data_IF_095293508389
#
_entry.id   IF_095293508389
#
_cell.length_a   1.000
_cell.length_b   1.000
_cell.length_c   1.000
_cell.angle_alpha   90.00
_cell.angle_beta   90.00
_cell.angle_gamma   90.00
#
_symmetry.space_group_name_H-M   'P 1'
#
loop_
_entity.id
_entity.type
_entity.pdbx_description
1 polymer ?
#
# COMPACT_ATOMS: atom_id res chain seq x y z
N UNK A 1 102.55 -21.39 -45.78
CA UNK A 1 102.64 -21.65 -47.01
C UNK A 1 101.24 -22.40 -47.22
N UNK A 2 100.84 -22.70 -48.41
CA UNK A 2 99.73 -22.63 -48.73
C UNK A 2 98.84 -24.43 -48.21
N UNK A 3 98.14 -24.47 -48.01
CA UNK A 3 97.09 -25.87 -48.47
C UNK A 3 96.66 -26.48 -46.99
N UNK A 4 95.75 -27.01 -47.36
CA UNK A 4 94.12 -27.99 -48.46
C UNK A 4 92.98 -28.50 -47.49
N UNK A 5 91.78 -27.98 -47.65
CA UNK A 5 90.57 -28.35 -47.58
C UNK A 5 90.37 -29.82 -47.71
N UNK A 6 89.63 -30.56 -46.50
CA UNK A 6 88.40 -30.99 -47.08
C UNK A 6 86.70 -30.80 -46.43
N UNK A 7 85.79 -31.16 -47.20
CA UNK A 7 84.54 -31.20 -46.40
C UNK A 7 83.98 -32.08 -45.50
N UNK A 8 83.18 -31.57 -44.66
CA UNK A 8 82.25 -32.69 -43.85
C UNK A 8 81.03 -32.05 -43.33
N UNK A 9 79.88 -32.68 -43.61
CA UNK A 9 78.72 -32.06 -43.25
C UNK A 9 78.05 -33.01 -42.00
N UNK A 10 78.05 -31.83 -40.82
CA UNK A 10 76.19 -32.93 -40.08
C UNK A 10 75.87 -31.53 -39.43
N UNK A 11 74.87 -31.00 -39.98
CA UNK A 11 73.50 -31.43 -38.75
C UNK A 11 72.94 -30.56 -37.14
N UNK A 12 72.87 -29.59 -37.70
CA UNK A 12 71.68 -29.68 -36.21
C UNK A 12 70.64 -30.14 -36.04
N UNK A 13 70.22 -29.72 -34.52
CA UNK A 13 68.92 -30.15 -33.76
C UNK A 13 69.11 -28.61 -33.15
N UNK A 14 67.96 -28.28 -34.01
CA UNK A 14 66.96 -27.27 -33.33
C UNK A 14 66.08 -27.84 -32.56
N UNK A 15 65.66 -28.33 -31.19
CA UNK A 15 64.27 -28.70 -31.07
C UNK A 15 62.89 -27.64 -30.91
N UNK A 16 62.35 -28.13 -32.15
CA UNK A 16 61.11 -27.68 -32.19
C UNK A 16 59.89 -28.36 -31.16
N UNK A 17 59.91 -27.62 -29.84
CA UNK A 17 58.99 -27.43 -29.05
C UNK A 17 57.78 -27.30 -29.62
N UNK A 18 56.86 -28.22 -29.74
CA UNK A 18 55.80 -28.66 -30.33
C UNK A 18 54.84 -27.74 -30.19
N UNK A 19 54.28 -26.88 -31.26
CA UNK A 19 53.36 -25.99 -31.37
C UNK A 19 51.95 -26.29 -31.01
N UNK A 20 51.57 -27.44 -30.89
CA UNK A 20 50.41 -28.24 -30.24
C UNK A 20 50.28 -28.04 -29.25
N UNK A 21 51.47 -27.96 -28.51
CA UNK A 21 51.69 -28.34 -26.77
C UNK A 21 51.26 -26.97 -26.20
N UNK A 22 52.24 -25.60 -26.39
CA UNK A 22 51.99 -24.66 -26.58
C UNK A 22 50.60 -24.33 -26.57
N UNK A 23 50.08 -24.27 -27.57
CA UNK A 23 48.36 -23.70 -27.90
C UNK A 23 47.43 -24.63 -26.51
N UNK A 24 47.82 -26.10 -26.51
CA UNK A 24 46.70 -27.06 -25.55
C UNK A 24 47.17 -26.14 -24.03
N UNK A 25 48.43 -25.68 -23.55
CA UNK A 25 48.67 -25.11 -22.33
C UNK A 25 47.99 -23.94 -22.24
N UNK A 26 47.57 -23.05 -23.80
CA UNK A 26 47.28 -21.89 -23.46
C UNK A 26 45.17 -21.87 -23.19
N UNK A 27 44.80 -22.85 -24.15
CA UNK A 27 43.35 -23.22 -23.85
C UNK A 27 42.87 -23.79 -22.58
N UNK A 28 44.19 -24.42 -22.11
CA UNK A 28 43.23 -24.90 -20.82
C UNK A 28 43.97 -23.73 -19.52
N UNK A 29 44.63 -22.99 -20.10
CA UNK A 29 45.05 -21.65 -18.93
C UNK A 29 43.91 -20.95 -19.44
N UNK A 30 43.56 -20.57 -20.28
CA UNK A 30 42.18 -19.92 -20.70
C UNK A 30 41.07 -20.35 -19.64
N UNK A 31 40.89 -21.57 -20.27
CA UNK A 31 39.38 -22.31 -19.79
C UNK A 31 39.66 -22.36 -18.02
N UNK A 32 41.00 -22.55 -17.64
CA UNK A 32 40.75 -22.56 -15.74
C UNK A 32 40.52 -20.90 -15.62
N UNK A 33 40.72 -19.29 -16.20
CA UNK A 33 40.58 -18.38 -16.18
C UNK A 33 39.34 -17.79 -16.42
N UNK A 34 38.72 -18.60 -17.52
CA UNK A 34 37.25 -18.61 -17.55
C UNK A 34 36.62 -18.86 -16.41
N UNK A 35 36.80 -20.00 -16.02
CA UNK A 35 36.35 -20.96 -14.54
C UNK A 35 36.67 -19.95 -13.25
N UNK A 36 37.51 -19.26 -13.33
CA UNK A 36 37.66 -18.70 -12.08
C UNK A 36 37.36 -17.02 -12.20
N UNK A 37 36.62 -16.58 -13.81
CA UNK A 37 35.85 -15.74 -13.53
C UNK A 37 34.13 -15.99 -13.88
N UNK A 38 33.77 -17.27 -13.29
CA UNK A 38 32.15 -17.18 -13.24
C UNK A 38 32.13 -16.40 -11.86
N UNK A 39 31.23 -15.25 -12.00
CA UNK A 39 31.10 -14.01 -11.35
C UNK A 39 30.19 -14.84 -9.93
N UNK A 40 30.70 -14.61 -8.84
CA UNK A 40 30.56 -15.57 -8.06
C UNK A 40 28.59 -15.50 -7.65
N UNK A 41 28.14 -14.67 -7.98
CA UNK A 41 26.94 -13.90 -8.24
C UNK A 41 25.82 -14.60 -9.37
N UNK A 42 26.48 -14.81 -10.66
CA UNK A 42 26.09 -15.61 -11.39
C UNK A 42 25.48 -17.39 -11.14
N UNK A 43 26.31 -18.08 -10.66
CA UNK A 43 25.83 -19.11 -10.15
C UNK A 43 24.69 -19.45 -8.95
N UNK A 44 24.35 -18.41 -8.78
CA UNK A 44 22.63 -18.06 -8.04
C UNK A 44 21.90 -17.56 -8.61
N UNK A 45 22.06 -16.73 -9.77
CA UNK A 45 21.09 -16.09 -10.32
C UNK A 45 19.84 -16.31 -10.68
N UNK A 46 20.10 -18.13 -11.36
CA UNK A 46 19.00 -18.84 -11.53
C UNK A 46 17.74 -18.89 -10.60
N UNK A 47 17.69 -18.46 -9.40
CA UNK A 47 16.69 -18.53 -8.19
C UNK A 47 15.80 -16.94 -8.48
N UNK A 48 16.20 -15.99 -9.02
CA UNK A 48 15.23 -14.73 -9.76
C UNK A 48 14.23 -15.23 -10.82
N UNK A 49 14.56 -16.17 -11.36
CA UNK A 49 13.18 -17.11 -11.97
C UNK A 49 12.01 -17.78 -11.34
N UNK A 50 12.44 -17.42 -10.09
CA UNK A 50 11.40 -18.18 -9.25
C UNK A 50 10.43 -16.59 -9.16
N UNK A 51 10.81 -15.58 -9.36
CA UNK A 51 9.73 -14.32 -9.19
C UNK A 51 8.95 -14.10 -9.99
N UNK A 52 7.41 -14.45 -9.42
CA UNK A 52 6.12 -13.86 -10.07
C UNK A 52 6.30 -12.42 -10.71
N UNK A 53 5.92 -11.85 -11.44
CA UNK A 53 5.95 -10.98 -12.46
C UNK A 53 4.14 -11.03 -12.13
N UNK A 54 3.75 -9.75 -11.22
CA UNK A 54 2.67 -9.57 -11.03
C UNK A 54 2.08 -8.09 -11.56
N UNK A 55 2.19 -7.94 -12.29
CA UNK A 55 1.84 -6.72 -13.33
C UNK A 55 0.30 -6.88 -13.25
N UNK A 56 -0.28 -5.21 -13.24
CA UNK A 56 -1.54 -4.81 -13.01
C UNK A 56 -2.35 -4.81 -14.68
N UNK A 57 -3.38 -4.94 -14.83
CA UNK A 57 -3.95 -4.83 -16.16
C UNK A 57 -3.95 -3.60 -16.33
N UNK A 58 -3.44 -3.43 -17.81
CA UNK A 58 -3.44 -1.98 -18.38
C UNK A 58 -4.63 -1.29 -18.36
N UNK A 59 -4.87 -0.20 -18.15
CA UNK A 59 -6.08 0.73 -18.41
C UNK A 59 -7.33 0.64 -17.26
N UNK A 60 -6.70 -0.08 -16.43
CA UNK A 60 -7.46 -0.56 -15.23
C UNK A 60 -7.26 0.47 -14.00
N UNK A 61 -8.21 1.11 -13.22
CA UNK A 61 -7.83 1.55 -11.53
C UNK A 61 -7.31 0.09 -11.14
N UNK A 62 -6.23 1.34 -10.24
CA UNK A 62 -5.45 0.07 -9.27
C UNK A 62 -5.86 0.92 -7.91
N UNK A 63 -6.52 0.18 -6.77
CA UNK A 63 -6.78 0.54 -5.59
C UNK A 63 -5.96 -0.03 -5.02
N UNK A 64 -5.58 0.67 -3.82
CA UNK A 64 -4.42 -0.08 -2.85
C UNK A 64 -5.16 0.14 -1.54
N UNK A 65 -6.20 -0.69 -1.01
CA UNK A 65 -6.64 -0.74 0.31
C UNK A 65 -5.73 -1.06 1.09
N UNK A 66 -5.79 -0.30 2.74
CA UNK A 66 -4.81 -0.49 3.61
C UNK A 66 -5.88 0.13 4.65
N UNK A 67 -6.13 -1.60 5.75
CA UNK A 67 -6.32 -2.01 7.30
C UNK A 67 -5.92 -2.06 8.05
N UNK A 68 -5.73 -1.77 9.31
CA UNK A 68 -5.21 -1.91 10.35
C UNK A 68 -5.61 -3.33 11.18
N UNK A 69 -4.20 -4.10 11.04
CA UNK A 69 -3.91 -5.18 11.99
C UNK A 69 -4.70 -5.36 13.63
N UNK A 70 -5.94 -5.87 13.60
CA UNK A 70 -6.50 -6.18 15.16
C UNK A 70 -5.98 -4.32 15.98
N UNK A 71 -6.83 -3.68 14.72
CA UNK A 71 -6.53 -2.16 15.28
C UNK A 71 -7.47 -2.05 16.77
N UNK A 72 -8.64 -2.41 16.63
CA UNK A 72 -9.57 -2.52 17.90
C UNK A 72 -8.69 -2.81 19.53
N UNK A 73 -8.08 -3.87 19.55
CA UNK A 73 -6.80 -4.06 20.34
C UNK A 73 -5.86 -3.22 20.57
N UNK A 74 -5.57 -2.68 19.12
CA UNK A 74 -4.71 -1.27 19.11
C UNK A 74 -5.16 0.01 20.29
N UNK A 75 -6.70 -0.17 19.46
CA UNK A 75 -7.44 1.35 20.04
C UNK A 75 -7.76 1.28 21.55
N UNK A 76 -7.80 -0.26 22.31
CA UNK A 76 -8.13 -0.35 23.25
C UNK A 76 -6.95 0.09 24.58
N UNK A 77 -5.97 -0.39 23.72
CA UNK A 77 -4.37 -0.12 24.56
C UNK A 77 -3.77 1.39 24.45
N UNK A 78 -4.42 1.69 23.49
CA UNK A 78 -4.36 3.30 23.45
C UNK A 78 -4.85 4.75 24.22
N UNK A 79 -6.37 3.70 24.26
CA UNK A 79 -6.99 4.67 25.38
C UNK A 79 -8.00 5.68 23.86
N UNK A 80 -8.47 4.68 22.96
CA UNK A 80 -9.20 5.87 22.20
C UNK A 80 -10.74 5.91 22.58
N UNK A 81 -11.20 7.50 22.17
CA UNK A 81 -12.11 7.74 22.43
C UNK A 81 -13.35 6.94 21.47
N UNK A 82 -14.47 6.36 22.24
CA UNK A 82 -15.35 5.53 21.55
C UNK A 82 -16.66 6.57 21.16
N UNK A 83 -17.22 6.49 20.66
CA UNK A 83 -17.58 5.59 19.19
C UNK A 83 -16.23 5.96 18.50
N UNK A 84 -15.64 7.53 18.55
CA UNK A 84 -14.64 7.62 17.32
C UNK A 84 -13.53 9.03 18.02
N UNK A 85 -12.29 8.37 17.62
CA UNK A 85 -11.40 9.35 18.28
C UNK A 85 -11.04 10.05 17.19
N UNK A 86 -10.96 11.91 17.04
CA UNK A 86 -10.95 12.64 16.30
C UNK A 86 -9.48 12.59 15.83
N UNK A 87 -8.42 12.61 16.73
CA UNK A 87 -6.77 12.68 16.83
C UNK A 87 -6.50 11.33 16.19
N UNK A 88 -6.94 10.03 16.62
CA UNK A 88 -6.63 8.81 15.69
C UNK A 88 -7.16 8.98 14.07
N UNK A 89 -8.11 9.65 13.65
CA UNK A 89 -8.86 9.56 12.21
C UNK A 89 -8.05 11.03 11.55
N UNK A 90 -7.42 11.88 12.73
CA UNK A 90 -6.59 13.10 11.89
C UNK A 90 -5.02 12.47 11.67
N UNK A 91 -4.81 11.78 12.76
CA UNK A 91 -3.23 11.00 12.20
C UNK A 91 -2.99 10.01 11.05
N UNK A 92 -4.36 9.03 11.13
CA UNK A 92 -4.17 8.33 9.89
C UNK A 92 -4.50 9.21 8.41
N UNK A 93 -5.35 10.70 8.59
CA UNK A 93 -5.12 11.49 7.14
C UNK A 93 -3.99 12.18 6.97
N UNK A 94 -3.54 12.08 8.27
CA UNK A 94 -1.83 12.48 7.82
C UNK A 94 -0.80 11.91 7.62
N UNK A 95 -1.26 10.80 8.02
CA UNK A 95 -0.33 9.20 7.33
C UNK A 95 -0.81 9.11 5.73
N UNK A 96 -2.10 9.61 5.40
CA UNK A 96 -2.50 9.18 3.77
C UNK A 96 -2.45 10.18 3.42
N UNK A 97 -1.78 11.18 3.57
CA UNK A 97 -1.61 12.63 3.23
C UNK A 97 0.02 12.54 2.31
N UNK A 98 0.90 11.75 3.54
CA UNK A 98 2.36 11.64 3.01
C UNK A 98 2.41 10.70 1.78
N UNK A 99 1.09 9.52 1.69
CA UNK A 99 1.38 8.28 0.86
C UNK A 99 0.82 9.33 -0.64
N UNK A 100 -0.05 10.50 -0.52
CA UNK A 100 -0.60 10.68 -1.51
C UNK A 100 1.15 11.73 -2.19
N UNK A 101 1.47 12.77 -1.40
CA UNK A 101 2.52 13.22 -1.65
C UNK A 101 3.60 12.44 -2.67
N UNK A 102 3.79 11.58 -1.79
CA UNK A 102 4.59 10.32 -2.38
C UNK A 102 4.71 10.18 -3.90
N UNK A 103 2.98 9.07 -3.75
CA UNK A 103 2.70 8.91 -5.20
C UNK A 103 1.87 9.60 -5.89
N UNK A 104 2.31 10.35 -6.75
CA UNK A 104 1.84 11.43 -7.67
C UNK A 104 0.88 10.94 -8.93
N UNK A 105 0.44 9.51 -8.78
CA UNK A 105 -0.32 9.27 -9.92
C UNK A 105 -1.68 8.32 -9.06
N UNK A 106 -1.49 8.74 -7.80
CA UNK A 106 -2.95 8.42 -6.89
C UNK A 106 -3.85 10.14 -7.06
N UNK A 107 -4.97 9.85 -7.33
CA UNK A 107 -5.82 10.96 -8.06
C UNK A 107 -7.11 11.34 -6.82
N UNK A 108 -7.49 9.89 -6.07
CA UNK A 108 -8.13 10.08 -4.99
C UNK A 108 -7.74 8.99 -3.75
N UNK A 109 -8.14 9.48 -2.96
CA UNK A 109 -7.81 8.49 -1.41
C UNK A 109 -8.95 9.29 -0.75
N UNK A 110 -9.48 7.90 -0.16
CA UNK A 110 -10.79 7.29 0.91
C UNK A 110 -10.30 6.41 2.17
N UNK A 111 -10.98 7.22 3.53
CA UNK A 111 -10.29 6.80 4.65
C UNK A 111 -11.66 6.72 5.62
N UNK A 112 -11.90 5.62 6.21
CA UNK A 112 -12.67 5.66 7.38
C UNK A 112 -12.24 4.84 8.05
N UNK A 113 -11.92 4.79 9.36
CA UNK A 113 -12.01 3.73 10.97
C UNK A 113 -10.27 4.05 10.55
N UNK A 114 -10.20 2.99 10.42
CA UNK A 114 -8.97 2.24 10.35
C UNK A 114 -8.46 1.75 8.99
N UNK A 115 -8.98 2.06 8.27
CA UNK A 115 -8.67 1.85 6.68
C UNK A 115 -8.51 3.25 5.63
N UNK A 116 -7.83 2.67 5.27
CA UNK A 116 -7.62 4.02 3.66
C UNK A 116 -7.48 3.27 2.27
N UNK A 117 -8.30 3.86 1.38
CA UNK A 117 -7.93 3.43 0.09
C UNK A 117 -7.07 4.40 -0.95
N UNK A 118 -6.39 3.79 -1.60
CA UNK A 118 -5.60 5.06 -2.88
C UNK A 118 -5.73 4.53 -3.76
N UNK A 119 -6.79 5.22 -4.85
CA UNK A 119 -6.62 4.89 -6.14
C UNK A 119 -5.76 5.51 -7.22
N UNK A 120 -4.66 4.84 -7.48
CA UNK A 120 -4.14 5.25 -9.02
C UNK A 120 -5.37 5.21 -10.57
N UNK A 121 -4.45 6.40 -11.00
CA UNK A 121 -5.19 6.68 -12.36
C UNK A 121 -4.95 5.70 -13.51
N UNK A 122 -5.62 5.13 -14.18
CA UNK A 122 -5.71 3.73 -15.30
C UNK A 122 -4.20 3.96 -16.23
N UNK A 123 -3.82 5.38 -16.47
CA UNK A 123 -2.57 5.29 -17.19
C UNK A 123 -1.80 5.46 -16.54
N UNK A 124 -1.05 4.83 -14.79
CA UNK A 124 -0.18 4.82 -14.40
C UNK A 124 1.00 3.66 -14.63
N UNK A 125 2.33 4.43 -14.76
CA UNK A 125 3.53 3.34 -15.12
C UNK A 125 4.23 3.34 -13.77
N UNK A 126 3.74 3.27 -12.96
CA UNK A 126 4.59 3.50 -11.25
C UNK A 126 4.94 1.99 -11.50
N UNK A 127 5.84 1.93 -10.80
CA UNK A 127 6.58 0.58 -10.84
C UNK A 127 6.58 -0.69 -11.92
N UNK A 128 6.34 0.01 -13.58
CA UNK A 128 5.42 -0.67 -14.42
C UNK A 128 4.36 -1.91 -13.83
N UNK A 129 3.97 -0.85 -12.53
CA UNK A 129 2.14 -1.38 -12.22
C UNK A 129 2.35 -2.85 -11.64
N UNK A 130 3.87 -3.17 -11.14
CA UNK A 130 3.89 -3.85 -10.02
C UNK A 130 2.82 -4.19 -9.12
N UNK A 131 2.05 -5.19 -8.83
CA UNK A 131 1.18 -4.73 -7.64
C UNK A 131 1.57 -4.94 -6.47
N UNK A 132 2.61 -5.74 -5.61
CA UNK A 132 3.46 -5.83 -5.06
C UNK A 132 4.56 -4.73 -4.55
N UNK A 133 4.84 -3.70 -5.71
CA UNK A 133 5.39 -2.54 -5.37
C UNK A 133 4.50 -1.35 -5.00
N UNK A 134 3.55 -1.32 -5.87
CA UNK A 134 2.26 -0.45 -5.46
C UNK A 134 1.60 -1.01 -3.84
N UNK A 135 1.23 -2.09 -3.34
CA UNK A 135 1.37 -2.27 -2.10
C UNK A 135 1.76 -2.31 -1.20
N UNK A 136 3.29 -2.64 -1.32
CA UNK A 136 4.29 -2.92 -0.64
C UNK A 136 5.29 -0.83 -0.22
N UNK A 137 4.88 -0.07 -1.07
CA UNK A 137 5.12 0.82 -0.79
C UNK A 137 4.20 1.91 -0.28
N UNK A 138 2.91 2.14 -0.50
CA UNK A 138 1.90 2.64 -0.17
C UNK A 138 1.96 2.25 1.55
N UNK A 139 1.74 0.81 1.88
CA UNK A 139 1.57 0.37 2.92
C UNK A 139 2.52 0.60 4.39
N UNK A 140 3.81 0.63 3.49
CA UNK A 140 5.32 0.71 4.24
C UNK A 140 5.14 2.07 5.12
N UNK A 141 5.05 3.49 3.88
CA UNK A 141 4.91 4.75 4.17
C UNK A 141 3.97 4.98 5.01
N UNK A 142 2.52 4.71 5.01
CA UNK A 142 1.54 4.83 5.62
C UNK A 142 1.70 4.51 7.24
N UNK A 143 2.47 2.87 7.35
CA UNK A 143 2.65 2.76 8.71
C UNK A 143 3.82 3.72 9.41
N UNK A 144 4.77 3.85 8.64
CA UNK A 144 6.12 4.57 8.51
C UNK A 144 5.75 5.95 9.26
N UNK A 145 4.36 6.90 8.69
CA UNK A 145 3.97 7.91 8.97
C UNK A 145 3.22 7.70 9.58
N UNK A 146 2.16 6.89 10.40
CA UNK A 146 1.58 6.53 11.18
C UNK A 146 2.35 6.53 13.06
N UNK A 147 3.04 5.76 12.69
CA UNK A 147 4.49 6.05 13.62
C UNK A 147 5.32 7.29 13.93
N UNK A 148 5.71 8.10 12.85
CA UNK A 148 6.21 9.34 12.63
C UNK A 148 5.20 10.68 13.03
N UNK A 149 4.02 10.49 12.27
CA UNK A 149 3.29 11.47 13.30
C UNK A 149 2.60 11.35 14.61
N UNK A 150 2.58 10.31 15.32
CA UNK A 150 1.97 9.96 16.08
C UNK A 150 1.84 10.83 17.38
N UNK A 151 2.98 11.42 17.71
CA UNK A 151 3.22 12.48 18.86
C UNK A 151 2.80 13.98 18.42
N UNK A 152 2.49 14.00 17.29
CA UNK A 152 1.87 15.35 16.67
C UNK A 152 0.15 15.45 17.03
N UNK A 153 -0.10 14.27 17.11
CA UNK A 153 -1.51 13.93 16.91
C UNK A 153 -1.72 13.36 18.63
N UNK A 154 -1.06 12.58 19.43
CA UNK A 154 -1.55 11.58 20.03
C UNK A 154 -0.64 12.16 21.13
N UNK A 155 0.01 13.26 21.84
CA UNK A 155 1.24 13.71 22.40
C UNK A 155 0.92 13.65 23.92
N UNK A 156 -0.64 13.21 24.24
CA UNK A 156 -0.61 12.45 25.74
C UNK A 156 -0.25 11.10 25.88
N UNK A 157 -0.13 10.25 24.81
CA UNK A 157 -0.79 8.65 24.67
C UNK A 157 1.02 8.40 24.32
N UNK A 158 1.24 7.80 25.10
CA UNK A 158 2.98 6.84 24.30
C UNK A 158 2.23 5.78 23.07
N UNK A 159 2.85 5.64 22.67
CA UNK A 159 3.21 4.71 21.67
C UNK A 159 3.73 3.37 22.18
N UNK A 160 2.86 2.34 22.93
CA UNK A 160 2.73 1.19 23.33
C UNK A 160 3.77 0.21 22.38
N UNK A 161 3.27 -0.12 21.31
CA UNK A 161 3.75 -1.32 20.13
C UNK A 161 3.48 -0.79 18.86
N UNK A 162 4.27 -0.36 17.61
CA UNK A 162 4.54 -0.44 16.64
C UNK A 162 3.07 -1.09 15.68
N UNK A 163 1.95 0.02 15.04
CA UNK A 163 1.12 -0.67 14.61
C UNK A 163 1.70 -1.66 13.28
N UNK A 164 0.60 -2.36 12.77
CA UNK A 164 0.84 -3.00 11.38
C UNK A 164 -0.43 -2.82 10.69
N UNK A 165 -0.38 -2.89 9.22
CA UNK A 165 -1.07 -2.38 8.53
C UNK A 165 -1.06 -4.07 7.18
N UNK A 166 -2.46 -4.24 7.15
CA UNK A 166 -2.47 -5.14 5.46
C UNK A 166 -2.65 -4.29 4.72
N UNK A 167 -2.44 -4.44 3.37
CA UNK A 167 -2.66 -4.06 1.89
C UNK A 167 -3.21 -5.39 0.70
N UNK A 168 -4.21 -4.52 0.23
CA UNK A 168 -4.57 -5.50 -1.06
C UNK A 168 -4.52 -4.70 -2.34
N UNK A 169 -4.08 -4.81 -3.69
CA UNK A 169 -4.30 -4.19 -4.76
C UNK A 169 -5.85 -5.20 -5.21
N UNK A 170 -6.77 -4.02 -5.75
CA UNK A 170 -7.54 -4.50 -6.58
C UNK A 170 -7.70 -3.58 -7.54
N UNK A 171 -8.08 -3.88 -8.87
CA UNK A 171 -8.24 -3.52 -10.51
C UNK A 171 -10.05 -3.30 -10.64
N UNK A 172 -10.36 -2.03 -11.11
CA UNK A 172 -11.38 -2.02 -11.65
C UNK A 172 -11.38 -1.47 -13.33
N UNK A 173 -12.03 -2.28 -13.95
CA UNK A 173 -11.62 -1.71 -15.01
C UNK A 173 -12.17 -0.66 -16.00
N UNK A 174 -13.69 -0.10 -15.49
CA UNK A 174 -14.41 1.41 -16.11
C UNK A 174 -14.57 2.49 -14.32
N UNK A 175 -14.56 3.31 -15.11
CA UNK A 175 -15.27 4.27 -13.89
C UNK A 175 -16.14 4.07 -13.01
N UNK A 176 -17.40 3.30 -13.49
CA UNK A 176 -18.63 2.63 -12.90
C UNK A 176 -18.25 1.90 -12.00
N UNK A 177 -17.41 1.32 -11.75
CA UNK A 177 -16.89 0.03 -10.86
C UNK A 177 -15.56 0.76 -9.91
N UNK A 178 -15.53 1.63 -9.98
CA UNK A 178 -14.60 2.25 -9.40
C UNK A 178 -15.24 3.21 -8.16
N UNK A 179 -16.79 3.90 -8.63
CA UNK A 179 -17.28 4.79 -8.10
C UNK A 179 -18.46 3.71 -7.41
N UNK A 180 -18.72 2.77 -7.83
CA UNK A 180 -19.22 1.40 -6.90
C UNK A 180 -18.43 1.00 -5.93
N UNK A 181 -17.01 1.09 -5.96
CA UNK A 181 -16.30 0.75 -4.72
C UNK A 181 -16.31 1.77 -3.87
N UNK A 182 -16.09 2.43 -4.40
CA UNK A 182 -15.59 4.11 -2.94
C UNK A 182 -17.05 3.87 -2.74
N UNK A 183 -18.17 4.32 -3.12
CA UNK A 183 -19.62 4.25 -2.55
C UNK A 183 -19.81 3.12 -1.97
N UNK A 184 -19.39 1.74 -2.06
CA UNK A 184 -20.02 0.74 -0.77
C UNK A 184 -18.56 0.66 -0.10
N UNK A 185 -17.57 1.57 0.12
CA UNK A 185 -17.03 2.03 0.94
C UNK A 185 -17.43 3.51 2.52
N UNK A 186 -17.91 3.89 1.19
CA UNK A 186 -18.98 4.98 2.13
C UNK A 186 -19.91 4.43 2.77
N UNK A 187 -20.60 3.58 2.37
CA UNK A 187 -21.77 3.03 3.17
C UNK A 187 -22.00 2.60 3.91
N UNK A 188 -20.40 1.61 3.90
CA UNK A 188 -19.89 1.10 5.31
C UNK A 188 -19.63 1.67 6.32
N UNK A 189 -18.72 2.81 6.18
CA UNK A 189 -18.65 4.19 6.91
C UNK A 189 -20.08 4.37 7.56
N UNK A 190 -21.09 4.81 6.49
CA UNK A 190 -21.89 4.91 7.53
C UNK A 190 -23.01 4.20 8.13
N UNK A 191 -22.85 2.72 8.19
CA UNK A 191 -23.08 1.63 8.74
C UNK A 191 -22.63 1.61 10.26
N UNK A 192 -21.52 1.42 9.78
CA UNK A 192 -21.02 1.05 11.01
C UNK A 192 -20.50 2.39 12.02
N UNK A 193 -20.80 3.38 11.56
CA UNK A 193 -20.67 4.78 12.39
C UNK A 193 -21.96 5.06 13.29
N UNK A 194 -23.34 4.22 12.09
CA UNK A 194 -24.62 4.47 13.19
C UNK A 194 -24.64 3.12 13.88
N UNK A 195 -24.07 2.08 14.19
CA UNK A 195 -24.23 1.23 15.05
C UNK A 195 -23.48 1.63 16.39
N UNK A 196 -22.20 1.86 15.67
CA UNK A 196 -21.16 2.12 17.12
C UNK A 196 -21.07 3.10 17.89
N UNK A 197 -21.93 4.48 17.11
CA UNK A 197 -22.85 5.40 17.94
C UNK A 197 -23.75 4.94 18.75
N UNK A 198 -25.15 4.29 18.65
CA UNK A 198 -25.77 3.97 19.05
C UNK A 198 -25.02 2.41 20.34
N UNK A 199 -24.19 1.88 19.81
CA UNK A 199 -23.84 0.83 20.69
C UNK A 199 -22.75 1.68 22.33
N UNK A 200 -21.99 2.30 21.77
CA UNK A 200 -21.09 3.09 22.78
C UNK A 200 -21.97 4.40 23.69
N UNK A 201 -22.95 4.85 23.09
CA UNK A 201 -23.75 5.42 24.20
C UNK A 201 -25.12 4.60 24.76
N UNK A 202 -25.13 3.21 24.37
CA UNK A 202 -25.81 2.00 25.27
C UNK A 202 -24.69 1.72 26.96
N UNK A 203 -23.75 1.97 25.86
CA UNK A 203 -22.38 1.17 27.45
C UNK A 203 -21.88 2.28 28.13
N UNK A 204 -22.26 3.39 27.34
CA UNK A 204 -21.51 4.75 28.54
C UNK A 204 -22.73 5.49 29.08
N UNK A 205 -23.89 5.47 28.74
CA UNK A 205 -24.79 6.57 28.88
C UNK A 205 -25.77 5.77 29.67
N UNK A 206 -26.30 4.84 29.40
CA UNK A 206 -27.76 3.23 29.93
C UNK A 206 -26.67 2.44 30.80
N UNK A 207 -25.01 2.39 30.95
CA UNK A 207 -24.52 1.32 32.04
C UNK A 207 -24.59 -0.02 31.49
N UNK A 208 -25.10 -0.40 30.26
CA UNK A 208 -25.14 -1.88 29.56
C UNK A 208 -23.46 -2.44 29.55
N UNK A 209 -23.49 -3.29 29.79
CA UNK A 209 -22.56 -4.24 29.20
C UNK A 209 -22.30 -4.43 28.14
N UNK A 210 -21.40 -4.37 27.78
CA UNK A 210 -21.14 -5.10 25.69
C UNK A 210 -21.93 -5.55 25.16
N UNK A 211 -22.02 -6.86 25.81
CA UNK A 211 -22.78 -8.46 25.70
C UNK A 211 -24.37 -7.87 25.77
N UNK A 212 -24.98 -6.82 26.44
CA UNK A 212 -26.31 -6.23 26.70
C UNK A 212 -26.38 -5.51 25.42
N UNK A 213 -25.62 -4.60 25.39
CA UNK A 213 -25.49 -3.54 23.97
C UNK A 213 -25.59 -4.32 22.77
N UNK A 214 -24.91 -5.03 22.47
CA UNK A 214 -25.03 -5.79 20.92
C UNK A 214 -26.35 -7.18 21.05
N UNK A 215 -26.68 -7.26 22.30
CA UNK A 215 -27.77 -8.16 21.86
C UNK A 215 -29.39 -7.36 21.58
N UNK A 216 -29.13 -6.30 22.21
CA UNK A 216 -29.94 -4.96 21.91
C UNK A 216 -30.12 -4.11 20.88
N UNK A 217 -29.30 -4.49 19.93
CA UNK A 217 -28.83 -3.88 18.54
C UNK A 217 -28.95 -5.11 17.82
N UNK A 218 -28.73 -6.45 18.40
CA UNK A 218 -29.42 -7.35 17.13
C UNK A 218 -30.60 -7.44 16.21
N UNK A 219 -30.22 -7.40 15.41
CA UNK A 219 -31.65 -7.30 14.29
C UNK A 219 -32.45 -6.08 13.70
N UNK A 220 -31.86 -5.24 14.56
CA UNK A 220 -32.30 -3.78 14.23
C UNK A 220 -32.23 -3.60 13.00
N UNK A 221 -32.72 -2.52 12.26
CA UNK A 221 -32.82 -1.46 11.27
C UNK A 221 -31.84 -0.11 11.31
N UNK A 222 -32.10 0.75 10.40
CA UNK A 222 -31.08 2.12 10.71
C UNK A 222 -31.90 2.77 10.84
N UNK A 223 -33.52 3.06 10.52
CA UNK A 223 -34.78 3.14 11.26
C UNK A 223 -34.85 3.35 12.85
N UNK A 224 -34.91 2.13 13.46
CA UNK A 224 -34.45 1.57 14.83
C UNK A 224 -33.85 2.59 15.74
N UNK A 225 -31.92 2.71 14.69
CA UNK A 225 -31.02 2.65 15.53
C UNK A 225 -31.27 4.69 16.02
N UNK A 226 -31.39 5.05 14.94
CA UNK A 226 -31.80 6.81 14.53
C UNK A 226 -32.95 6.95 15.80
N UNK A 227 -34.04 6.08 15.58
CA UNK A 227 -35.02 6.58 16.91
C UNK A 227 -34.85 6.20 18.06
N UNK A 228 -33.58 4.99 18.20
CA UNK A 228 -33.12 4.86 19.84
C UNK A 228 -31.99 5.79 20.32
N UNK A 229 -31.20 6.11 19.72
CA UNK A 229 -30.48 7.69 19.82
C UNK A 229 -31.31 8.90 19.99
N UNK A 230 -32.61 8.96 18.99
CA UNK A 230 -32.93 10.20 19.69
C UNK A 230 -33.98 10.16 20.53
N UNK A 231 -34.68 9.40 21.07
CA UNK A 231 -35.94 9.06 21.81
C UNK A 231 -35.24 8.81 23.32
N UNK A 232 -33.67 7.95 23.52
CA UNK A 232 -33.55 7.46 24.35
C UNK A 232 -32.00 8.62 25.08
N UNK A 233 -31.67 9.29 24.17
CA UNK A 233 -30.44 9.91 24.52
C UNK A 233 -30.39 11.51 23.68
N UNK A 234 -31.44 11.68 23.42
CA UNK A 234 -31.78 12.80 22.87
C UNK A 234 -30.64 13.61 21.57
N UNK A 235 -30.16 12.50 20.99
CA UNK A 235 -28.73 12.44 20.01
C UNK A 235 -30.02 12.22 18.94
N UNK A 236 -29.47 13.69 17.92
CA UNK A 236 -29.47 13.23 16.33
C UNK A 236 -28.43 13.05 15.85
N UNK A 237 -28.68 12.02 15.11
CA UNK A 237 -27.32 11.26 14.40
C UNK A 237 -26.71 12.33 13.08
N UNK A 238 -28.09 12.87 12.51
CA UNK A 238 -27.51 14.03 11.54
C UNK A 238 -26.70 15.18 11.50
N UNK A 239 -26.97 15.50 13.38
CA UNK A 239 -26.25 16.64 13.84
C UNK A 239 -24.32 15.60 14.21
N UNK A 240 -23.99 14.28 14.19
CA UNK A 240 -22.86 14.08 14.22
C UNK A 240 -21.76 14.47 13.11
N UNK A 241 -20.93 14.86 13.37
CA UNK A 241 -19.94 15.58 12.91
C UNK A 241 -19.36 14.38 11.36
N UNK A 242 -19.70 14.94 10.29
CA UNK A 242 -19.87 14.75 8.90
C UNK A 242 -18.31 13.91 8.89
N UNK A 243 -17.15 14.29 9.51
CA UNK A 243 -15.77 13.54 9.78
C UNK A 243 -16.31 11.89 9.84
N UNK A 244 -17.06 11.63 11.06
CA UNK A 244 -17.43 10.18 11.50
C UNK A 244 -18.72 9.31 10.28
N UNK A 245 -19.68 10.30 9.81
CA UNK A 245 -20.75 10.07 8.96
C UNK A 245 -20.28 9.92 7.85
N UNK A 246 -19.33 10.07 7.15
CA UNK A 246 -19.05 10.56 5.56
C UNK A 246 -17.40 9.49 5.46
N UNK A 247 -16.74 9.48 6.55
CA UNK A 247 -15.56 9.32 6.06
C UNK A 247 -15.05 10.63 5.57
N UNK A 248 -13.34 10.54 5.12
CA UNK A 248 -12.54 11.41 4.50
C UNK A 248 -11.79 11.03 3.00
N UNK A 249 -12.23 12.02 2.77
CA UNK A 249 -12.26 12.11 0.81
C UNK A 249 -10.51 12.94 0.65
N UNK A 250 -9.76 12.73 0.00
CA UNK A 250 -8.41 12.98 -0.38
C UNK A 250 -8.54 13.29 -2.13
N UNK A 251 -8.02 14.26 -2.56
CA UNK A 251 -8.08 14.11 -3.61
C UNK A 251 -7.18 15.26 -4.61
N UNK A 252 -6.79 14.88 -5.73
CA UNK A 252 -5.72 16.04 -6.49
C UNK A 252 -6.49 17.33 -7.01
N UNK A 253 -6.34 18.74 -6.52
CA UNK A 253 -6.75 19.68 -6.99
C UNK A 253 -5.24 20.47 -7.30
N UNK A 254 -4.96 20.66 -9.06
CA UNK A 254 -3.89 21.01 -9.59
C UNK A 254 -2.76 20.98 -8.81
N UNK A 255 -2.58 21.71 -7.50
CA UNK A 255 -1.23 22.42 -7.34
C UNK A 255 -1.36 21.44 -5.70
N UNK A 256 -2.34 21.24 -5.35
CA UNK A 256 -2.46 20.87 -4.09
C UNK A 256 -3.68 20.28 -3.98
N UNK A 257 -3.61 19.35 -2.17
CA UNK A 257 -4.56 18.40 -1.87
C UNK A 257 -5.86 18.81 -1.37
N UNK A 258 -6.57 18.41 -2.03
CA UNK A 258 -7.80 18.73 -1.52
C UNK A 258 -8.04 17.51 -0.63
N UNK A 259 -8.92 17.88 0.71
CA UNK A 259 -9.14 17.19 1.77
C UNK A 259 -10.85 17.49 2.10
N UNK A 260 -11.90 16.72 2.10
CA UNK A 260 -13.21 16.95 2.41
C UNK A 260 -13.83 15.79 3.48
N UNK A 261 -14.94 16.13 3.84
CA UNK A 261 -16.05 15.04 4.55
C UNK A 261 -16.63 15.25 3.84
N UNK A 262 -17.31 14.75 2.79
CA UNK A 262 -18.37 14.90 1.45
C UNK A 262 -18.88 13.67 0.92
N UNK A 263 -20.23 13.62 0.39
CA UNK A 263 -21.10 12.53 -0.18
C UNK A 263 -20.09 12.28 -1.80
N UNK A 264 -19.60 11.18 -1.99
CA UNK A 264 -18.44 10.86 -2.92
C UNK A 264 -19.77 9.60 -3.73
N UNK A 265 -20.99 9.02 -3.10
CA UNK A 265 -21.70 8.35 -3.77
C UNK A 265 -22.77 9.00 -4.64
N UNK A 266 -23.01 10.26 -5.00
CA UNK A 266 -23.87 10.88 -5.58
C UNK A 266 -23.09 11.58 -6.67
N UNK A 267 -23.68 11.48 -7.74
CA UNK A 267 -23.00 12.39 -9.09
C UNK A 267 -22.55 14.09 -8.57
N UNK A 268 -23.16 14.70 -7.42
CA UNK A 268 -22.78 15.74 -7.36
C UNK A 268 -20.84 15.97 -7.30
N UNK A 269 -20.85 15.16 -6.72
CA UNK A 269 -18.87 15.38 -6.22
C UNK A 269 -18.46 14.90 -7.87
N UNK A 270 -18.79 13.84 -8.42
CA UNK A 270 -17.86 13.55 -9.44
C UNK A 270 -18.51 14.53 -10.80
N UNK A 271 -19.09 15.73 -11.03
CA UNK A 271 -19.82 16.70 -11.94
C UNK A 271 -18.72 17.39 -11.15
N UNK A 272 -18.43 18.14 -9.99
CA UNK A 272 -17.60 19.32 -9.89
C UNK A 272 -16.47 18.73 -10.00
N UNK A 273 -15.82 17.42 -10.06
CA UNK A 273 -14.30 17.00 -9.86
C UNK A 273 -14.49 15.88 -11.26
N UNK A 274 -14.47 16.57 -12.27
CA UNK A 274 -14.50 15.43 -13.50
C UNK A 274 -13.09 15.10 -13.97
N UNK A 275 -12.06 16.21 -13.12
CA UNK A 275 -10.77 15.75 -13.51
C UNK A 275 -9.93 14.31 -12.63
N UNK A 276 -10.58 13.65 -11.60
CA UNK A 276 -10.61 12.50 -11.05
C UNK A 276 -11.26 11.25 -11.80
N UNK A 277 -11.71 11.47 -12.67
CA UNK A 277 -11.78 10.08 -13.86
C UNK A 277 -11.40 10.64 -15.03
N UNK A 278 -10.48 9.62 -15.63
CA UNK A 278 -9.99 9.21 -16.90
C UNK A 278 -10.82 9.00 -17.73
N UNK A 279 -11.18 9.44 -18.71
CA UNK A 279 -11.96 9.31 -20.21
C UNK A 279 -12.14 7.64 -20.39
N UNK A 280 -13.32 7.19 -20.29
CA UNK A 280 -13.23 5.32 -20.22
C UNK A 280 -12.74 5.06 -21.80
#
# INVERSE_FOLDING_TARGET
>A
MLGIFPTAVAQGTHELISTKSLCQNLFTSLQFAARRLSMAKSNYEYVRGFESVDRCLPHAWIVVRIDGQGFHKFAEKHGFRKPNDERALALSCKAAERVFQRHLDVVLAYGQSDEFSFVFRRSTEEFNRRASKLSSTVVSLFASSYVFEWPNFMPDVKLLYPPAFDSRVVLYPTNQTLRDYLSWRQVDCHINNLYNTCFWKLVQEDNLTTTEAEERLRGTVSSDKNELLFSRFGCNYNNEPELFRKGTVMFRQKKSIGRANIDIIKDTFWNEHPELLEPD
#
